data_IF_091433048687
#
_entry.id   IF_091433048687
#
_cell.length_a   1.000
_cell.length_b   1.000
_cell.length_c   1.000
_cell.angle_alpha   90.00
_cell.angle_beta   90.00
_cell.angle_gamma   90.00
#
_symmetry.space_group_name_H-M   'P 1'
#
loop_
_entity.id
_entity.type
_entity.pdbx_description
1 polymer ?
#
# COMPACT_ATOMS: atom_id res chain seq x y z
N UNK A 1 -2.25 -13.92 13.08
CA UNK A 1 -3.43 -12.84 13.34
C UNK A 1 -3.28 -11.72 12.67
N UNK A 2 -1.94 -10.56 12.62
CA UNK A 2 -2.48 -9.52 12.19
C UNK A 2 -1.83 -9.64 10.48
N UNK A 3 -0.47 -10.42 10.06
CA UNK A 3 -0.88 -10.84 9.17
C UNK A 3 -1.87 -11.39 7.78
N UNK A 4 -2.44 -12.50 8.61
CA UNK A 4 -3.61 -13.08 8.20
C UNK A 4 -4.91 -12.08 7.79
N UNK A 5 -5.37 -11.08 8.92
CA UNK A 5 -6.31 -9.98 8.17
C UNK A 5 -5.94 -9.43 7.30
N UNK A 6 -4.33 -8.97 7.10
CA UNK A 6 -3.79 -8.44 5.74
C UNK A 6 -4.29 -8.80 4.47
N UNK A 7 -3.67 -10.45 4.70
CA UNK A 7 -4.29 -11.39 3.20
C UNK A 7 -5.95 -11.73 2.86
N UNK A 8 -6.52 -11.43 4.33
CA UNK A 8 -7.81 -11.64 3.86
C UNK A 8 -8.45 -10.08 3.48
N UNK A 9 -7.93 -9.17 3.70
CA UNK A 9 -8.11 -7.51 3.49
C UNK A 9 -7.90 -7.13 1.70
N UNK A 10 -7.04 -7.50 1.56
CA UNK A 10 -6.10 -7.85 -0.15
C UNK A 10 -6.97 -8.40 -0.64
N UNK A 11 -7.21 -9.46 -0.64
CA UNK A 11 -7.89 -10.93 -1.39
C UNK A 11 -8.93 -9.79 -1.44
N UNK A 12 -9.89 -9.55 -0.41
CA UNK A 12 -11.48 -9.12 -0.56
C UNK A 12 -11.72 -7.90 -1.25
N UNK A 13 -10.34 -6.67 -1.66
CA UNK A 13 -10.23 -5.56 -2.13
C UNK A 13 -9.93 -5.97 -3.49
N UNK A 14 -9.17 -6.96 -4.06
CA UNK A 14 -9.40 -8.02 -5.91
C UNK A 14 -10.33 -7.90 -6.01
N UNK A 15 -11.24 -8.86 -4.96
CA UNK A 15 -12.94 -9.94 -5.79
C UNK A 15 -13.57 -8.78 -5.85
N UNK A 16 -13.44 -7.65 -5.11
CA UNK A 16 -14.64 -5.91 -5.26
C UNK A 16 -13.84 -5.46 -6.70
N UNK A 17 -12.76 -5.49 -6.99
CA UNK A 17 -12.34 -5.16 -8.28
C UNK A 17 -12.43 -6.03 -9.46
N UNK A 18 -12.69 -6.64 -9.45
CA UNK A 18 -12.32 -8.21 -10.48
C UNK A 18 -14.41 -7.84 -10.54
N UNK A 19 -15.35 -7.99 -9.46
CA UNK A 19 -16.82 -7.71 -9.98
C UNK A 19 -16.86 -6.40 -10.77
N UNK A 20 -16.23 -5.27 -10.31
CA UNK A 20 -16.32 -4.13 -11.21
C UNK A 20 -16.06 -4.18 -12.01
N UNK A 21 -14.81 -4.52 -12.72
CA UNK A 21 -14.33 -4.90 -14.02
C UNK A 21 -15.37 -6.16 -14.68
N UNK A 22 -16.07 -6.76 -14.27
CA UNK A 22 -17.07 -7.75 -14.94
C UNK A 22 -18.22 -6.93 -15.64
N UNK A 23 -18.84 -5.98 -14.42
CA UNK A 23 -20.26 -5.35 -14.64
C UNK A 23 -19.81 -3.96 -16.10
N UNK A 24 -18.53 -3.60 -16.15
CA UNK A 24 -18.20 -2.94 -17.07
C UNK A 24 -18.16 -3.33 -18.32
N UNK A 25 -18.05 -4.95 -18.35
CA UNK A 25 -17.82 -5.46 -19.78
C UNK A 25 -19.51 -6.27 -20.08
N UNK A 26 -20.35 -6.14 -18.77
CA UNK A 26 -21.96 -7.00 -19.20
C UNK A 26 -21.97 -6.36 -20.09
N UNK A 27 -23.17 -7.23 -21.05
CA UNK A 27 -23.89 -7.00 -21.88
C UNK A 27 -25.03 -6.42 -21.48
N UNK A 28 -25.45 -5.29 -22.35
CA UNK A 28 -26.89 -4.43 -21.67
C UNK A 28 -27.95 -4.89 -21.68
N UNK A 29 -28.44 -6.12 -22.93
CA UNK A 29 -29.54 -7.27 -22.58
C UNK A 29 -29.49 -8.00 -21.31
N UNK A 30 -28.58 -8.13 -20.85
CA UNK A 30 -28.43 -9.22 -19.85
C UNK A 30 -28.47 -8.71 -18.01
N UNK A 31 -29.84 -7.96 -17.73
CA UNK A 31 -30.38 -7.09 -16.87
C UNK A 31 -30.35 -7.93 -15.80
N UNK A 32 -30.25 -9.43 -15.54
CA UNK A 32 -30.26 -10.02 -14.22
C UNK A 32 -28.89 -10.55 -13.94
N UNK A 33 -27.94 -10.57 -14.92
CA UNK A 33 -26.57 -10.53 -14.91
C UNK A 33 -26.03 -9.17 -14.44
N UNK A 34 -26.49 -8.25 -14.14
CA UNK A 34 -26.37 -6.72 -14.13
C UNK A 34 -26.70 -6.29 -12.86
N UNK A 35 -27.54 -7.26 -12.42
CA UNK A 35 -28.32 -6.79 -10.70
C UNK A 35 -27.39 -7.99 -10.12
N UNK A 36 -27.47 -9.17 -10.45
CA UNK A 36 -26.74 -10.32 -9.74
C UNK A 36 -24.96 -9.59 -9.40
N UNK A 37 -24.38 -9.12 -10.79
CA UNK A 37 -23.11 -8.50 -9.82
C UNK A 37 -23.38 -6.82 -9.41
N UNK A 38 -24.14 -6.27 -9.32
CA UNK A 38 -24.65 -5.09 -8.56
C UNK A 38 -24.64 -5.75 -6.66
N UNK A 39 -25.41 -6.76 -6.72
CA UNK A 39 -25.77 -7.07 -5.39
C UNK A 39 -24.81 -7.78 -4.86
N UNK A 40 -23.84 -8.58 -5.38
CA UNK A 40 -22.46 -8.82 -5.21
C UNK A 40 -21.61 -8.13 -4.76
N UNK A 41 -21.39 -7.14 -5.28
CA UNK A 41 -20.35 -6.23 -5.30
C UNK A 41 -21.34 -4.69 -3.64
N UNK A 42 -22.31 -5.15 -3.64
CA UNK A 42 -22.60 -4.35 -2.46
C UNK A 42 -22.39 -5.50 -1.05
N UNK A 43 -22.81 -6.66 -1.21
CA UNK A 43 -22.18 -7.69 -0.20
C UNK A 43 -20.92 -7.40 0.34
N UNK A 44 -19.94 -7.40 -1.09
CA UNK A 44 -18.40 -7.64 -0.50
C UNK A 44 -17.86 -6.59 -0.37
N UNK A 45 -18.45 -5.37 -0.68
CA UNK A 45 -18.11 -3.70 0.12
C UNK A 45 -18.42 -3.65 1.32
N UNK A 46 -19.51 -4.49 2.10
CA UNK A 46 -19.96 -4.20 2.93
C UNK A 46 -18.94 -5.60 4.15
N UNK A 47 -18.74 -6.60 3.66
CA UNK A 47 -17.46 -7.56 4.29
C UNK A 47 -16.42 -6.66 4.71
N UNK A 48 -15.92 -5.76 3.01
CA UNK A 48 -14.44 -4.98 3.15
C UNK A 48 -14.79 -4.30 4.01
N UNK A 49 -15.70 -3.42 4.20
CA UNK A 49 -16.07 -2.53 5.13
C UNK A 49 -15.65 -3.20 6.78
N UNK A 50 -16.19 -3.79 7.41
CA UNK A 50 -15.90 -5.07 8.19
C UNK A 50 -14.20 -5.05 8.47
N UNK A 51 -14.15 -5.81 7.24
CA UNK A 51 -12.29 -5.85 7.61
C UNK A 51 -11.73 -4.72 7.58
N UNK A 52 -11.76 -3.84 7.31
CA UNK A 52 -10.85 -2.55 7.51
C UNK A 52 -11.09 -2.38 8.75
N UNK A 53 -12.17 -2.04 9.22
CA UNK A 53 -13.01 -1.61 10.50
C UNK A 53 -11.77 -2.88 11.41
N UNK A 54 -12.29 -3.96 11.24
CA UNK A 54 -11.34 -5.10 11.91
C UNK A 54 -9.67 -4.98 12.12
N UNK A 55 -9.22 -4.43 11.01
CA UNK A 55 -7.36 -4.18 10.48
C UNK A 55 -7.67 -2.87 11.28
N UNK A 56 -7.88 -1.92 11.01
CA UNK A 56 -8.13 -0.56 12.29
C UNK A 56 -8.07 -0.61 13.81
N UNK A 57 -8.72 -1.67 14.11
CA UNK A 57 -8.71 -1.80 15.27
C UNK A 57 -7.83 -2.81 16.38
N UNK A 58 -7.44 -3.38 15.33
CA UNK A 58 -6.23 -4.84 15.04
C UNK A 58 -4.87 -3.64 15.02
N UNK A 59 -5.02 -2.16 14.42
CA UNK A 59 -3.38 -1.65 14.50
C UNK A 59 -3.74 -0.64 15.60
N UNK A 60 -4.44 -0.56 16.22
CA UNK A 60 -4.49 0.19 17.64
C UNK A 60 -3.91 -0.37 19.07
N UNK A 61 -2.61 0.15 19.24
CA UNK A 61 -1.99 -0.19 20.39
C UNK A 61 -2.56 0.41 21.33
N UNK A 62 -2.71 0.12 22.25
CA UNK A 62 -3.49 0.49 23.56
C UNK A 62 -2.57 2.02 24.26
N UNK A 63 -2.95 2.80 23.37
CA UNK A 63 -2.62 4.21 23.92
C UNK A 63 -3.18 4.32 24.97
N UNK A 64 -2.51 4.11 26.26
CA UNK A 64 -3.00 4.25 27.56
C UNK A 64 -1.73 3.68 28.57
N UNK A 65 -0.49 4.96 28.10
CA UNK A 65 0.39 5.06 29.26
C UNK A 65 1.17 5.95 29.00
N UNK A 66 0.99 7.41 28.74
CA UNK A 66 1.44 8.56 29.80
C UNK A 66 2.44 9.19 28.78
N UNK A 67 2.36 10.40 29.96
CA UNK A 67 3.55 11.08 29.36
C UNK A 67 3.89 12.06 28.35
N UNK A 68 3.64 13.35 28.10
CA UNK A 68 4.35 14.33 27.10
C UNK A 68 5.50 14.55 27.64
N UNK A 69 6.27 13.99 26.99
CA UNK A 69 7.88 15.00 26.29
C UNK A 69 7.70 14.88 24.57
N UNK A 70 8.80 15.50 24.25
CA UNK A 70 9.11 15.43 22.55
C UNK A 70 10.18 14.58 22.57
N UNK A 71 10.60 13.68 21.77
CA UNK A 71 12.08 12.84 21.43
C UNK A 71 12.09 11.53 22.21
N UNK A 72 11.71 10.75 21.37
CA UNK A 72 12.21 9.89 20.68
C UNK A 72 11.66 8.44 19.97
N UNK A 73 10.93 8.83 18.67
CA UNK A 73 10.85 8.18 17.95
C UNK A 73 12.43 7.82 16.84
N UNK A 74 12.94 6.34 17.29
CA UNK A 74 14.34 6.22 16.09
C UNK A 74 13.75 6.08 15.12
N UNK A 75 14.88 7.26 13.82
CA UNK A 75 14.63 7.25 12.73
C UNK A 75 14.60 6.04 11.90
N UNK A 76 14.00 5.14 11.11
CA UNK A 76 14.05 3.88 10.31
C UNK A 76 15.66 3.63 9.87
N UNK A 77 16.22 2.36 10.09
CA UNK A 77 17.48 2.00 9.92
C UNK A 77 18.27 2.60 8.47
N UNK A 78 17.51 2.99 7.48
CA UNK A 78 18.42 3.18 6.50
C UNK A 78 18.27 4.84 6.19
N UNK A 79 18.05 5.96 7.63
CA UNK A 79 17.87 7.30 7.22
C UNK A 79 19.12 7.57 7.96
N UNK A 80 20.50 7.03 7.43
CA UNK A 80 21.28 7.46 8.15
C UNK A 80 22.25 7.66 7.00
N UNK A 81 22.36 9.03 6.30
CA UNK A 81 22.85 9.80 5.68
C UNK A 81 24.23 8.53 5.10
N UNK A 82 23.86 8.07 3.58
CA UNK A 82 24.56 7.32 2.41
C UNK A 82 26.08 8.54 2.34
N UNK A 83 27.04 7.69 2.93
CA UNK A 83 27.91 8.61 2.03
C UNK A 83 28.32 8.53 0.82
N UNK A 84 28.94 10.12 0.27
CA UNK A 84 28.32 10.53 -1.04
C UNK A 84 29.20 10.30 -1.95
N UNK A 85 28.72 9.51 -3.10
CA UNK A 85 28.90 8.47 -3.53
C UNK A 85 30.62 9.10 -4.93
N UNK A 86 31.66 8.69 -4.00
CA UNK A 86 33.32 9.25 -4.52
C UNK A 86 33.45 8.59 -6.46
N UNK A 87 32.75 9.77 -7.04
CA UNK A 87 32.68 9.31 -8.62
C UNK A 87 34.40 10.15 -8.20
N UNK A 88 35.20 9.30 -8.88
CA UNK A 88 36.46 9.83 -9.62
C UNK A 88 35.90 9.37 -10.80
N UNK A 89 35.83 10.78 -11.53
CA UNK A 89 36.30 11.35 -13.37
C UNK A 89 37.59 10.93 -13.20
N UNK A 90 37.69 10.17 -14.25
CA UNK A 90 39.26 10.48 -14.71
C UNK A 90 39.51 11.25 -15.11
N UNK A 91 40.41 12.30 -14.36
CA UNK A 91 41.09 13.12 -15.21
C UNK A 91 41.93 12.63 -16.43
N UNK A 92 41.23 13.33 -17.52
CA UNK A 92 42.21 13.44 -18.51
C UNK A 92 43.84 13.92 -18.43
N UNK A 93 44.65 13.35 -19.16
CA UNK A 93 46.46 14.04 -18.66
C UNK A 93 46.57 15.07 -19.63
N UNK A 94 46.61 16.16 -19.44
CA UNK A 94 47.73 17.34 -19.85
C UNK A 94 48.30 16.84 -20.91
N UNK A 95 48.16 17.37 -21.94
CA UNK A 95 48.90 17.31 -23.12
C UNK A 95 50.30 18.02 -22.45
N UNK A 96 51.16 17.41 -23.42
CA UNK A 96 52.82 18.40 -22.92
C UNK A 96 52.92 18.85 -23.83
N UNK A 97 52.73 20.59 -23.82
CA UNK A 97 53.02 21.58 -24.55
C UNK A 97 54.23 21.30 -24.96
N UNK A 98 54.38 21.32 -26.30
CA UNK A 98 55.81 20.75 -27.15
C UNK A 98 56.27 22.42 -27.69
N UNK A 99 57.01 23.05 -27.24
CA UNK A 99 57.77 23.76 -27.85
C UNK A 99 58.80 24.41 -26.89
#
# INVERSE_FOLDING_TARGET
>A
MAKTIDLELTRAEVEVIELEARLRVVPMNDTQLSDALKAALAAKKERLAKLRTQHAAAGKPRRGTQDGDGADQPLPLHATRRPPLKRSVPQRPNAKSAK
#
